data_IF_002170573476
#
_entry.id   IF_002170573476
#
_cell.length_a   1.000
_cell.length_b   1.000
_cell.length_c   1.000
_cell.angle_alpha   90.00
_cell.angle_beta   90.00
_cell.angle_gamma   90.00
#
_symmetry.space_group_name_H-M   'P 1'
#
loop_
_entity.id
_entity.type
_entity.pdbx_description
1 polymer ?
#
# COMPACT_ATOMS: atom_id res chain seq x y z
N UNK A 1 7.10 -7.20 -15.17
CA UNK A 1 7.11 -5.73 -14.71
C UNK A 1 6.00 -6.28 -13.34
N UNK A 2 5.64 -5.43 -12.48
CA UNK A 2 4.55 -5.19 -11.55
C UNK A 2 4.24 -3.57 -11.53
N UNK A 3 2.70 -3.69 -11.49
CA UNK A 3 2.42 -2.24 -11.71
C UNK A 3 1.24 -2.08 -10.64
N UNK A 4 2.28 -1.00 -9.38
CA UNK A 4 1.10 -0.90 -8.31
C UNK A 4 1.19 0.71 -7.88
N UNK A 5 -0.08 0.76 -7.27
CA UNK A 5 -0.55 2.30 -6.93
C UNK A 5 0.92 2.61 -5.70
N UNK A 6 1.01 3.68 -5.45
CA UNK A 6 2.05 4.27 -4.85
C UNK A 6 1.61 4.67 -3.29
N UNK A 7 0.19 5.16 -3.35
CA UNK A 7 -0.15 4.98 -2.66
C UNK A 7 -1.57 3.83 -2.20
N UNK A 8 -1.52 3.67 -1.07
CA UNK A 8 -2.55 2.47 -0.65
C UNK A 8 -3.39 3.29 0.38
N UNK A 9 -4.98 2.78 0.36
CA UNK A 9 -5.39 3.25 1.56
C UNK A 9 -5.57 1.84 2.44
N UNK A 10 -5.32 2.31 3.65
CA UNK A 10 -5.76 0.91 4.59
C UNK A 10 -6.93 0.67 5.05
N UNK A 11 -7.35 -0.76 4.81
CA UNK A 11 -8.32 -1.55 4.47
C UNK A 11 -9.43 -1.79 3.88
N UNK A 12 -8.60 -0.62 2.23
CA UNK A 12 -9.13 -0.81 1.34
C UNK A 12 -8.98 -1.92 0.18
N UNK A 13 -9.67 -2.14 -0.63
CA UNK A 13 -9.48 -3.28 -1.68
C UNK A 13 -8.81 -2.40 -2.62
N UNK A 14 -7.85 -3.17 -3.40
CA UNK A 14 -6.83 -2.08 -4.20
C UNK A 14 -6.07 -3.03 -5.02
N UNK A 15 -5.80 -2.84 -5.66
CA UNK A 15 -5.33 -3.81 -7.67
C UNK A 15 -4.02 -3.33 -7.34
N UNK A 16 -3.26 -4.98 -7.96
CA UNK A 16 -2.38 -4.83 -8.68
C UNK A 16 -2.19 -5.73 -10.30
N UNK A 17 -1.01 -5.24 -11.12
CA UNK A 17 -1.02 -5.74 -12.18
C UNK A 17 0.48 -6.39 -12.49
N UNK A 18 0.55 -7.74 -12.80
CA UNK A 18 1.92 -8.83 -12.79
C UNK A 18 2.09 -8.78 -14.73
N UNK A 19 3.23 -8.59 -14.90
CA UNK A 19 3.17 -8.96 -16.59
C UNK A 19 4.70 -9.90 -17.03
N UNK A 20 4.85 -10.41 -17.70
CA UNK A 20 5.77 -11.38 -18.08
C UNK A 20 5.75 -10.76 -19.27
N UNK A 21 7.04 -10.45 -19.79
CA UNK A 21 7.00 -10.52 -21.97
C UNK A 21 8.11 -11.30 -22.00
N UNK A 22 7.63 -12.52 -22.97
CA UNK A 22 8.16 -13.39 -23.97
C UNK A 22 9.60 -13.82 -23.01
N UNK A 23 9.18 -14.93 -21.91
CA UNK A 23 10.16 -15.50 -21.07
C UNK A 23 10.85 -16.72 -21.83
N UNK A 24 12.47 -17.21 -21.87
CA UNK A 24 12.94 -17.72 -22.90
C UNK A 24 12.65 -19.29 -21.81
N UNK A 25 12.08 -19.26 -20.66
CA UNK A 25 12.33 -20.35 -19.94
C UNK A 25 10.93 -19.93 -19.02
N UNK A 26 10.42 -21.29 -18.50
CA UNK A 26 9.19 -21.06 -17.17
C UNK A 26 10.43 -20.36 -16.04
N UNK A 27 9.15 -19.71 -15.63
CA UNK A 27 9.44 -18.52 -14.62
C UNK A 27 8.34 -18.86 -13.56
N UNK A 28 8.84 -18.66 -12.28
CA UNK A 28 7.69 -18.34 -11.04
C UNK A 28 8.25 -16.96 -10.76
N UNK A 29 6.94 -16.04 -10.84
CA UNK A 29 6.87 -14.82 -10.28
C UNK A 29 6.09 -14.77 -8.96
N UNK A 30 6.95 -14.14 -8.35
CA UNK A 30 6.35 -14.24 -6.73
C UNK A 30 6.31 -12.72 -6.39
N UNK A 31 4.92 -12.04 -5.31
CA UNK A 31 5.12 -10.68 -5.39
C UNK A 31 3.98 -10.71 -4.23
N UNK A 32 4.95 -10.36 -3.41
CA UNK A 32 5.06 -10.19 -1.73
C UNK A 32 4.98 -8.89 -1.02
N UNK A 33 3.94 -8.77 -0.25
CA UNK A 33 3.90 -7.54 0.50
C UNK A 33 4.93 -7.85 1.89
N UNK A 34 5.85 -6.80 2.03
CA UNK A 34 6.85 -7.12 3.38
C UNK A 34 6.29 -5.84 4.09
N UNK A 35 6.18 -6.20 5.67
CA UNK A 35 6.14 -5.24 6.48
C UNK A 35 6.76 -5.69 7.84
N UNK A 36 7.47 -5.07 8.86
CA UNK A 36 8.10 -5.19 9.80
C UNK A 36 7.78 -6.40 10.47
N UNK A 37 6.07 -6.58 10.84
CA UNK A 37 5.67 -7.82 11.10
C UNK A 37 5.73 -8.85 10.80
N UNK A 38 6.21 -9.30 9.24
CA UNK A 38 6.22 -10.11 8.47
C UNK A 38 5.96 -9.94 6.88
N UNK A 39 6.06 -11.23 5.95
CA UNK A 39 5.52 -11.31 4.66
C UNK A 39 3.91 -11.59 4.24
N UNK A 40 3.96 -11.37 3.45
CA UNK A 40 2.54 -12.21 2.91
C UNK A 40 2.58 -11.90 0.97
N UNK A 41 2.48 -12.86 0.65
CA UNK A 41 2.60 -13.36 -0.73
C UNK A 41 1.01 -13.11 -0.79
N UNK A 42 1.56 -11.80 -2.03
CA UNK A 42 -0.55 -11.50 -2.60
C UNK A 42 -0.06 -12.40 -4.47
N UNK A 43 0.50 -12.64 -4.80
CA UNK A 43 0.80 -13.55 -5.95
C UNK A 43 2.08 -14.29 -5.97
N UNK A 44 1.51 -15.47 -6.64
CA UNK A 44 2.57 -16.89 -6.96
C UNK A 44 2.46 -17.49 -8.58
N UNK A 45 3.26 -16.91 -9.31
CA UNK A 45 2.38 -17.54 -10.85
C UNK A 45 3.74 -17.94 -11.08
N UNK A 46 3.88 -19.62 -11.86
CA UNK A 46 4.83 -19.90 -12.68
C UNK A 46 3.51 -19.93 -14.36
N UNK A 47 4.83 -19.47 -15.05
CA UNK A 47 4.47 -19.21 -16.59
C UNK A 47 5.78 -19.36 -17.39
N UNK A 48 5.68 -20.45 -18.56
CA UNK A 48 6.85 -20.54 -20.23
C UNK A 48 6.21 -19.17 -21.14
N UNK A 49 5.04 -18.74 -20.50
CA UNK A 49 4.36 -17.70 -21.70
C UNK A 49 4.03 -16.17 -21.37
N UNK A 50 4.25 -15.47 -21.79
CA UNK A 50 3.57 -13.57 -22.04
C UNK A 50 2.44 -13.90 -21.11
N UNK A 51 2.32 -13.46 -20.69
CA UNK A 51 0.60 -12.93 -19.38
C UNK A 51 1.01 -11.51 -18.93
N UNK A 52 -0.35 -10.80 -18.61
CA UNK A 52 -0.97 -9.89 -18.51
C UNK A 52 -2.13 -9.97 -17.14
N UNK A 53 -1.60 -10.09 -15.88
CA UNK A 53 -2.88 -10.26 -14.92
C UNK A 53 -3.00 -9.88 -13.52
N UNK A 54 -3.92 -8.93 -13.82
CA UNK A 54 -4.53 -8.30 -12.41
C UNK A 54 -5.11 -8.86 -11.39
N UNK A 55 -4.32 -8.89 -9.74
CA UNK A 55 -5.26 -9.27 -8.53
C UNK A 55 -5.20 -8.02 -7.37
N UNK A 56 -6.98 -8.60 -7.04
CA UNK A 56 -7.35 -7.97 -5.81
C UNK A 56 -6.97 -8.20 -4.61
N UNK A 57 -6.93 -7.36 -3.99
CA UNK A 57 -6.07 -7.76 -2.47
C UNK A 57 -6.21 -6.28 -1.45
N UNK A 58 -6.88 -6.84 -0.36
CA UNK A 58 -7.52 -6.04 0.71
C UNK A 58 -5.74 -5.51 1.28
N UNK A 59 -5.82 -4.24 1.47
CA UNK A 59 -4.37 -3.83 2.19
C UNK A 59 -4.74 -3.82 3.31
N UNK A 60 -4.12 -4.33 4.60
CA UNK A 60 -3.59 -5.14 5.78
C UNK A 60 -3.20 -3.24 6.66
N UNK A 61 -3.69 -3.01 8.00
CA UNK A 61 -3.18 -1.90 8.57
C UNK A 61 -2.84 -2.69 9.88
N UNK A 62 -0.67 -3.16 9.40
CA UNK A 62 -0.04 -4.26 10.55
C UNK A 62 1.16 -3.71 10.47
N UNK A 63 1.97 -2.70 11.61
CA UNK A 63 2.26 -2.08 11.95
C UNK A 63 3.95 -2.11 11.59
N UNK A 64 4.62 -1.04 11.85
CA UNK A 64 6.10 -0.31 11.39
C UNK A 64 6.93 -1.21 10.97
N UNK A 65 7.83 -1.20 9.81
CA UNK A 65 9.18 -0.94 10.12
C UNK A 65 9.68 -2.40 8.37
N UNK A 66 11.04 -1.69 8.04
CA UNK A 66 11.53 -2.29 6.59
C UNK A 66 12.23 -2.96 6.67
N UNK A 67 12.56 -4.03 6.04
CA UNK A 67 13.77 -5.08 5.43
C UNK A 67 13.65 -5.57 4.08
N UNK A 68 14.77 -5.26 3.64
CA UNK A 68 15.00 -5.60 2.25
C UNK A 68 15.65 -6.56 1.90
N UNK A 69 15.55 -7.34 0.89
CA UNK A 69 16.46 -8.62 0.22
C UNK A 69 17.08 -8.31 -1.56
N UNK A 70 18.26 -8.26 -2.01
CA UNK A 70 18.39 -8.32 -3.19
C UNK A 70 18.41 -9.41 -3.48
N UNK A 71 18.11 -10.50 -4.87
CA UNK A 71 19.02 -9.83 -6.29
C UNK A 71 18.24 -11.00 -6.93
N UNK A 72 17.78 -11.44 -8.10
CA UNK A 72 17.71 -9.84 -9.23
C UNK A 72 16.67 -9.46 -9.29
N UNK A 73 15.45 -8.75 -8.65
CA UNK A 73 14.37 -8.58 -8.82
C UNK A 73 13.67 -6.99 -8.48
N UNK A 74 13.04 -6.60 -9.09
CA UNK A 74 12.42 -5.21 -9.10
C UNK A 74 11.24 -4.78 -7.63
N UNK A 75 12.13 -4.07 -7.10
CA UNK A 75 11.24 -3.53 -5.63
C UNK A 75 10.86 -2.50 -5.86
N UNK A 76 9.88 -2.16 -5.39
CA UNK A 76 9.16 -0.79 -5.32
C UNK A 76 8.39 -0.68 -3.85
N UNK A 77 8.72 0.68 -3.45
CA UNK A 77 8.13 0.99 -2.06
C UNK A 77 6.34 1.70 -2.50
N UNK A 78 5.99 1.80 -1.72
CA UNK A 78 4.29 1.72 -1.63
C UNK A 78 3.83 2.16 -0.06
N UNK A 79 3.48 3.53 -0.26
CA UNK A 79 2.94 4.04 0.64
C UNK A 79 1.45 3.56 1.14
N UNK A 80 1.73 3.18 2.10
CA UNK A 80 0.20 2.80 2.78
C UNK A 80 -0.77 3.73 3.86
N UNK A 81 -1.75 4.81 3.58
CA UNK A 81 -2.29 5.65 4.57
C UNK A 81 -3.31 5.06 5.31
N UNK A 82 -2.80 5.52 6.41
CA UNK A 82 -4.20 4.89 7.45
C UNK A 82 -4.56 6.38 8.31
N UNK A 83 -5.55 6.82 7.42
CA UNK A 83 -6.81 7.92 7.92
C UNK A 83 -6.99 7.87 9.30
N UNK A 84 -6.12 7.92 10.08
CA UNK A 84 -6.80 8.58 11.25
C UNK A 84 -6.89 9.73 11.42
N UNK A 85 -7.99 10.23 12.49
CA UNK A 85 -8.56 10.90 12.61
C UNK A 85 -8.05 12.31 13.45
N UNK A 86 -7.64 13.67 12.75
CA UNK A 86 -7.42 14.36 13.04
C UNK A 86 -8.92 15.98 13.67
N UNK A 87 -8.75 15.87 14.51
CA UNK A 87 -9.71 16.98 15.17
C UNK A 87 -9.53 18.46 14.72
N UNK A 88 -10.55 18.99 13.91
CA UNK A 88 -10.79 20.75 13.81
C UNK A 88 -11.47 20.96 14.54
N UNK A 89 -11.76 22.12 15.14
CA UNK A 89 -12.78 22.95 16.12
C UNK A 89 -12.77 24.32 14.88
N UNK A 90 -13.54 24.31 14.45
CA UNK A 90 -14.06 25.87 14.06
C UNK A 90 -14.84 26.27 14.38
N UNK A 91 -14.57 27.71 15.29
CA UNK A 91 -15.49 28.42 15.65
C UNK A 91 -16.53 29.89 14.58
N UNK A 92 -17.36 30.16 15.22
CA UNK A 92 -18.06 31.09 13.70
C UNK A 92 -17.42 32.16 14.43
N UNK A 93 -16.46 32.64 15.39
CA UNK A 93 -15.72 33.61 15.19
C UNK A 93 -14.10 33.60 15.85
N UNK A 94 -12.97 34.02 15.54
CA UNK A 94 -12.06 33.75 16.22
C UNK A 94 -11.43 34.24 17.69
N UNK A 95 -12.31 35.21 18.28
CA UNK A 95 -12.51 35.95 19.59
C UNK A 95 -13.70 36.20 19.55
N UNK A 96 -14.22 36.16 21.35
CA UNK A 96 -15.40 36.48 21.92
C UNK A 96 -15.44 37.70 22.71
N UNK A 97 -16.21 38.83 22.93
CA UNK A 97 -16.54 39.21 23.83
C UNK A 97 -16.95 38.84 25.41
N UNK A 98 -16.60 39.44 26.38
CA UNK A 98 -17.43 39.11 27.63
C UNK A 98 -18.94 38.73 27.68
N UNK A 99 -19.55 37.99 27.65
CA UNK A 99 -20.97 37.77 27.54
C UNK A 99 -21.64 37.53 26.30
N UNK A 100 -20.77 36.70 25.17
CA UNK A 100 -20.69 36.36 24.16
C UNK A 100 -20.44 34.73 24.52
N UNK A 101 -21.83 34.20 23.78
CA UNK A 101 -21.69 32.42 23.76
C UNK A 101 -21.52 32.24 22.33
N UNK A 102 -20.60 31.31 21.91
CA UNK A 102 -19.96 30.89 20.49
C UNK A 102 -20.84 29.40 19.91
N UNK A 103 -20.41 29.23 18.87
CA UNK A 103 -21.34 28.06 18.06
C UNK A 103 -19.76 27.41 17.42
N UNK A 104 -19.32 26.58 18.13
CA UNK A 104 -18.52 25.85 17.33
C UNK A 104 -18.66 24.68 16.57
N UNK A 105 -18.77 24.41 15.48
CA UNK A 105 -18.59 23.54 14.63
C UNK A 105 -17.68 22.25 14.99
N UNK A 106 -17.69 21.49 15.32
CA UNK A 106 -17.06 20.07 15.45
C UNK A 106 -17.08 19.47 13.63
N UNK A 107 -15.63 19.55 12.49
CA UNK A 107 -15.06 18.72 12.02
C UNK A 107 -14.12 17.60 11.90
N UNK A 108 -14.07 16.33 11.70
CA UNK A 108 -13.82 15.58 11.61
C UNK A 108 -12.81 14.99 10.41
N UNK A 109 -11.76 15.36 9.99
CA UNK A 109 -10.91 14.50 8.97
C UNK A 109 -9.61 13.95 9.50
N UNK A 110 -9.41 12.97 8.27
CA UNK A 110 -8.77 11.65 8.23
C UNK A 110 -7.32 11.84 7.61
N UNK A 111 -6.14 11.63 8.12
CA UNK A 111 -4.73 11.79 7.19
C UNK A 111 -3.66 11.08 8.21
N UNK A 112 -3.50 10.09 8.23
CA UNK A 112 -1.79 9.00 8.84
C UNK A 112 -1.30 8.42 7.82
N UNK A 113 -0.14 8.36 7.23
CA UNK A 113 1.02 7.86 6.43
C UNK A 113 2.08 6.56 6.95
N UNK A 114 2.06 5.74 5.92
CA UNK A 114 3.00 4.86 6.59
C UNK A 114 3.55 4.43 5.23
N UNK A 115 4.80 3.22 5.29
CA UNK A 115 5.52 3.29 4.39
C UNK A 115 5.78 1.47 4.07
N UNK A 116 5.57 1.28 3.58
CA UNK A 116 5.83 -0.43 3.00
C UNK A 116 6.75 -1.02 1.80
N UNK A 117 7.31 -1.89 1.74
CA UNK A 117 7.96 -2.15 0.08
C UNK A 117 7.67 -3.66 -0.56
N UNK A 118 7.32 -3.34 -1.57
CA UNK A 118 6.80 -4.63 -2.41
C UNK A 118 7.57 -5.16 -2.67
N UNK A 119 7.99 -6.33 -3.05
CA UNK A 119 8.93 -7.43 -3.22
C UNK A 119 8.48 -8.08 -4.96
N UNK A 120 9.08 -7.99 -5.61
CA UNK A 120 8.72 -8.94 -7.00
C UNK A 120 10.03 -9.93 -6.70
N UNK A 121 9.67 -11.29 -6.66
CA UNK A 121 10.68 -12.24 -7.52
C UNK A 121 10.37 -12.77 -8.70
N UNK A 122 11.28 -13.52 -9.30
CA UNK A 122 11.57 -14.63 -10.24
C UNK A 122 12.24 -15.75 -9.91
N UNK A 123 11.92 -16.50 -9.21
CA UNK A 123 12.67 -17.41 -8.93
C UNK A 123 12.72 -18.48 -10.40
N UNK A 124 13.98 -18.57 -10.91
CA UNK A 124 14.49 -19.25 -12.04
C UNK A 124 15.05 -21.08 -11.12
N UNK A 125 14.21 -22.04 -11.11
CA UNK A 125 14.11 -22.97 -10.94
C UNK A 125 13.23 -23.76 -11.54
N UNK A 126 13.91 -25.29 -12.07
CA UNK A 126 12.82 -26.42 -12.91
C UNK A 126 12.75 -26.10 -14.10
#
# INVERSE_FOLDING_TARGET
MVAIPAVLEAGSETKFCASLLQPSRSVVMTVTLVSGEGSTTLLKHTSSEEFHMCTQFKTFVISESVFLSQVPLQVRKVMITVYQPLTFVQTDKPLYLPGQTGNPKLMIYDVVDIFYTVHAESIHDA
#
